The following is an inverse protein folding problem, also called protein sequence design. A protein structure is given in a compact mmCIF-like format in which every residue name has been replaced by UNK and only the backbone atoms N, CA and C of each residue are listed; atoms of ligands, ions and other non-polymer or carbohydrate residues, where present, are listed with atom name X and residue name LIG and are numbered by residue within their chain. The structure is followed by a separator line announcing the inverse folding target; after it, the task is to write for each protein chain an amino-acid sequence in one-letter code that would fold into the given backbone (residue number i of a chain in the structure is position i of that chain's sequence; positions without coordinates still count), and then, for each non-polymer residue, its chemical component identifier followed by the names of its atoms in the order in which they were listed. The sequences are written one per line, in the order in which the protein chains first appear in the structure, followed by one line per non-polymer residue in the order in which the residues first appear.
data_IF_149968290003
#
_entry.id   IF_149968290003
#
_cell.length_a   1.000
_cell.length_b   1.000
_cell.length_c   1.000
_cell.angle_alpha   90.00
_cell.angle_beta   90.00
_cell.angle_gamma   90.00
#
_symmetry.space_group_name_H-M   'P 1'
#
loop_
_entity.id
_entity.type
_entity.pdbx_description
1 polymer ?
#
# COMPACT_ATOMS: atom_id res chain seq x y z
N UNK A 1 44.86 36.68 11.08
CA UNK A 1 43.95 36.00 12.50
C UNK A 1 43.23 35.14 12.47
N UNK A 2 43.56 33.79 12.95
CA UNK A 2 43.95 33.15 13.75
C UNK A 2 42.56 32.94 14.79
N UNK A 3 42.13 31.63 15.14
CA UNK A 3 42.71 30.64 16.36
C UNK A 3 41.58 30.86 17.77
N UNK A 4 40.99 30.01 18.43
CA UNK A 4 40.70 28.74 18.25
C UNK A 4 39.88 28.37 19.43
N UNK A 5 39.19 26.82 19.19
CA UNK A 5 38.66 25.91 19.67
C UNK A 5 37.97 26.32 21.24
N UNK A 6 37.24 24.95 21.55
CA UNK A 6 36.84 24.18 22.78
C UNK A 6 36.45 22.94 22.00
N UNK A 7 37.38 22.03 22.32
CA UNK A 7 36.55 20.67 22.28
C UNK A 7 36.53 19.82 23.15
N UNK A 8 35.29 19.11 23.76
CA UNK A 8 34.84 18.10 24.99
C UNK A 8 34.88 16.99 24.29
N UNK A 9 35.36 16.15 24.73
CA UNK A 9 35.33 14.73 24.08
C UNK A 9 35.47 13.99 26.25
N UNK A 10 33.96 13.56 26.05
CA UNK A 10 33.99 12.01 26.93
C UNK A 10 32.73 11.65 26.71
N UNK A 11 32.81 10.17 26.33
CA UNK A 11 31.93 8.70 25.92
C UNK A 11 30.62 9.22 26.77
N UNK A 12 29.65 8.94 26.33
CA UNK A 12 28.58 8.23 26.20
C UNK A 12 27.94 7.38 25.55
N UNK A 13 27.13 6.29 25.74
CA UNK A 13 26.78 5.09 25.30
C UNK A 13 26.12 5.07 24.16
N UNK A 14 26.26 4.35 22.92
CA UNK A 14 25.41 4.85 21.91
C UNK A 14 24.23 4.67 22.22
N UNK A 15 23.33 5.45 22.50
CA UNK A 15 21.92 5.55 22.01
C UNK A 15 21.90 5.08 20.76
N UNK A 16 20.92 4.01 20.92
CA UNK A 16 20.70 3.25 19.38
C UNK A 16 19.95 4.27 18.52
N UNK A 17 20.54 4.25 16.89
CA UNK A 17 19.94 5.20 15.97
C UNK A 17 18.40 4.53 15.82
N UNK A 18 17.34 5.53 16.38
CA UNK A 18 16.34 6.10 16.28
C UNK A 18 16.11 6.34 14.75
N UNK A 19 15.41 5.57 13.52
CA UNK A 19 16.20 5.76 12.38
C UNK A 19 15.21 7.34 12.11
N UNK A 20 16.16 7.90 11.80
CA UNK A 20 15.45 9.27 11.37
C UNK A 20 15.15 9.24 9.92
N UNK A 21 13.70 9.88 10.05
CA UNK A 21 13.80 9.68 7.88
C UNK A 21 14.32 10.45 7.31
N UNK A 22 14.40 9.50 6.01
CA UNK A 22 15.22 10.32 4.84
C UNK A 22 14.72 11.36 4.62
N UNK A 23 15.65 12.85 4.53
CA UNK A 23 14.82 14.34 3.64
C UNK A 23 13.99 14.18 2.83
N UNK A 24 14.06 12.99 2.02
CA UNK A 24 13.20 12.82 1.07
C UNK A 24 11.46 12.10 1.30
N UNK A 25 11.91 11.43 2.59
CA UNK A 25 10.80 11.04 3.15
C UNK A 25 9.68 11.90 4.05
N UNK A 26 10.89 12.85 4.79
CA UNK A 26 9.96 14.09 5.07
C UNK A 26 9.37 14.87 3.87
N UNK A 27 9.71 14.82 2.58
CA UNK A 27 8.99 15.75 1.78
C UNK A 27 7.89 15.10 1.46
N UNK A 28 8.47 13.82 1.04
CA UNK A 28 6.69 13.25 0.63
C UNK A 28 5.67 12.83 1.76
N UNK A 29 5.81 12.97 2.69
CA UNK A 29 4.89 12.81 3.89
C UNK A 29 4.25 14.58 3.64
N UNK A 30 5.20 15.00 4.02
CA UNK A 30 4.77 16.35 3.57
C UNK A 30 4.15 16.98 2.79
N UNK A 31 4.24 16.39 1.30
CA UNK A 31 3.46 16.78 0.23
C UNK A 31 2.25 16.07 0.44
N UNK A 32 1.69 14.61 0.79
CA UNK A 32 0.59 14.13 1.29
C UNK A 32 0.09 15.12 2.67
N UNK A 33 0.55 15.13 3.10
CA UNK A 33 -0.19 16.56 4.27
C UNK A 33 -0.67 17.53 3.68
N UNK A 34 -0.03 17.88 2.91
CA UNK A 34 -0.05 19.31 2.36
C UNK A 34 -1.59 19.08 0.93
N UNK A 35 -1.36 18.27 0.51
CA UNK A 35 -2.50 17.67 -1.00
C UNK A 35 -4.24 17.38 0.17
N UNK A 36 -3.75 16.87 1.27
CA UNK A 36 -4.73 16.19 1.83
C UNK A 36 -5.62 16.65 2.85
N UNK A 37 -4.83 17.69 3.13
CA UNK A 37 -5.81 19.41 3.63
C UNK A 37 -6.64 20.16 2.73
N UNK A 38 -6.21 19.91 1.13
CA UNK A 38 -7.52 20.38 0.83
C UNK A 38 -8.49 19.56 -0.04
N UNK A 39 -7.72 18.36 0.20
CA UNK A 39 -8.43 17.55 -0.75
C UNK A 39 -9.60 16.25 -0.02
N UNK A 40 -9.26 16.26 1.32
CA UNK A 40 -10.15 15.37 2.05
C UNK A 40 -10.62 16.21 3.25
N UNK A 41 -12.23 15.48 3.38
CA UNK A 41 -12.58 16.22 5.06
C UNK A 41 -12.21 15.35 5.76
N UNK A 42 -12.57 15.85 7.48
CA UNK A 42 -12.50 15.39 8.32
C UNK A 42 -13.75 14.69 8.44
N UNK A 43 -13.25 12.92 8.79
CA UNK A 43 -14.62 11.91 8.71
C UNK A 43 -14.08 11.04 9.90
N UNK A 44 -14.70 11.23 10.98
CA UNK A 44 -14.64 10.56 12.47
C UNK A 44 -14.78 8.95 12.47
N UNK A 45 -15.00 8.39 10.96
CA UNK A 45 -15.35 6.82 10.75
C UNK A 45 -13.99 6.43 10.22
N UNK A 46 -13.89 7.26 9.25
CA UNK A 46 -11.92 6.95 8.90
C UNK A 46 -11.11 7.07 9.51
N UNK A 47 -11.03 8.17 10.54
CA UNK A 47 -9.87 8.56 11.52
C UNK A 47 -9.97 7.54 12.57
N UNK A 48 -11.40 6.75 13.09
CA UNK A 48 -11.43 6.17 14.19
C UNK A 48 -11.16 4.71 13.52
N UNK A 49 -10.96 4.28 12.39
CA UNK A 49 -10.52 3.01 12.06
C UNK A 49 -8.93 2.93 11.53
N UNK A 50 -8.55 4.02 11.54
CA UNK A 50 -7.52 4.52 11.45
C UNK A 50 -6.38 4.31 12.73
N UNK A 51 -7.44 5.07 13.77
CA UNK A 51 -6.52 4.51 14.79
C UNK A 51 -6.72 3.39 15.45
N UNK A 52 -7.87 2.83 15.47
CA UNK A 52 -7.59 1.08 15.58
C UNK A 52 -6.77 0.22 15.06
N UNK A 53 -6.84 0.84 13.91
CA UNK A 53 -5.51 -0.01 12.83
C UNK A 53 -4.07 -0.01 13.64
N UNK A 54 -4.18 1.03 14.09
CA UNK A 54 -2.71 1.40 14.43
C UNK A 54 -2.40 1.02 16.18
N UNK A 55 -3.75 0.37 16.60
CA UNK A 55 -3.29 -0.41 18.18
C UNK A 55 -3.98 -1.89 17.35
N UNK A 56 -3.81 -2.53 16.50
CA UNK A 56 -3.46 -3.60 15.91
C UNK A 56 -1.94 -3.87 15.85
N UNK A 57 -1.22 -2.78 15.87
CA UNK A 57 0.48 -3.11 15.69
C UNK A 57 1.53 -1.94 14.66
N UNK A 58 1.94 -1.32 14.99
CA UNK A 58 2.97 -0.99 13.96
C UNK A 58 2.88 -1.95 12.50
N UNK A 59 2.93 -2.94 12.37
CA UNK A 59 2.70 -3.87 11.27
C UNK A 59 1.40 -3.32 10.42
N UNK A 60 0.35 -3.49 10.97
CA UNK A 60 -0.97 -3.41 10.49
C UNK A 60 -0.90 -1.44 9.91
N UNK A 61 -0.51 -1.12 10.91
CA UNK A 61 0.06 0.87 10.66
C UNK A 61 0.62 0.88 9.75
N UNK A 62 1.67 -0.07 9.16
CA UNK A 62 2.17 0.32 8.12
C UNK A 62 1.78 -0.67 6.38
N UNK A 63 0.90 -1.69 6.72
CA UNK A 63 0.09 -2.16 5.93
C UNK A 63 -1.35 -1.37 5.39
N UNK A 64 -1.95 -0.73 6.01
CA UNK A 64 -3.20 0.24 5.16
C UNK A 64 -2.20 1.17 4.40
N UNK A 65 -3.92 1.56 3.49
CA UNK A 65 -3.39 2.23 2.47
C UNK A 65 -3.30 3.48 2.77
N UNK A 66 -2.89 4.63 2.98
CA UNK A 66 -3.07 6.31 3.24
C UNK A 66 -3.81 6.74 2.73
N UNK A 67 -4.72 7.83 3.14
CA UNK A 67 -5.77 9.10 3.11
C UNK A 67 -5.63 9.17 1.77
N UNK A 68 -4.66 9.52 0.69
CA UNK A 68 -4.92 9.25 -0.16
C UNK A 68 -5.08 8.22 -1.00
N UNK A 69 -4.27 7.30 -0.67
CA UNK A 69 -4.49 5.90 -1.85
C UNK A 69 -5.65 5.57 -1.47
N UNK A 70 -6.51 5.36 -0.21
CA UNK A 70 -7.73 5.40 -0.27
C UNK A 70 -9.01 6.25 -0.95
N UNK A 71 -8.55 7.48 -1.07
CA UNK A 71 -9.75 8.46 -1.65
C UNK A 71 -9.37 8.27 -3.27
N UNK A 72 -8.03 7.48 -3.30
CA UNK A 72 -7.94 6.91 -5.39
C UNK A 72 -8.63 5.66 -5.53
N UNK A 73 -8.38 4.34 -4.68
CA UNK A 73 -9.76 3.44 -4.73
C UNK A 73 -10.69 3.84 -4.81
N UNK A 74 -11.55 5.12 -4.34
CA UNK A 74 -12.85 5.29 -4.72
C UNK A 74 -13.08 6.41 -5.30
N UNK A 75 -12.70 7.34 -5.94
CA UNK A 75 -12.58 8.05 -6.77
C UNK A 75 -12.46 6.94 -8.17
N UNK A 76 -11.41 5.69 -8.55
CA UNK A 76 -11.44 4.76 -9.21
C UNK A 76 -12.58 4.26 -9.33
N UNK A 77 -13.22 3.25 -8.63
CA UNK A 77 -14.59 2.83 -8.37
C UNK A 77 -15.77 3.63 -8.89
N UNK A 78 -15.92 5.10 -8.42
CA UNK A 78 -16.46 5.77 -8.80
C UNK A 78 -16.98 5.83 -10.67
N UNK A 79 -14.92 6.35 -11.46
CA UNK A 79 -15.14 6.86 -12.74
C UNK A 79 -15.43 4.93 -13.29
N UNK A 80 -14.92 4.55 -12.97
CA UNK A 80 -15.72 2.75 -13.64
C UNK A 80 -17.17 2.82 -13.16
N UNK A 81 -18.30 3.20 -12.62
CA UNK A 81 -19.08 2.71 -12.20
C UNK A 81 -19.63 1.23 -11.56
N UNK A 82 -18.23 1.37 -10.81
CA UNK A 82 -18.30 -0.59 -10.11
C UNK A 82 -19.69 -0.45 -9.37
N UNK A 83 -19.79 -1.69 -9.20
CA UNK A 83 -21.18 -2.65 -8.82
C UNK A 83 -21.13 -3.64 -7.71
N UNK A 84 -19.61 -4.24 -8.25
CA UNK A 84 -19.19 -5.37 -7.41
C UNK A 84 -17.28 -5.18 -7.21
N UNK A 85 -17.10 -5.42 -5.88
CA UNK A 85 -15.40 -5.16 -5.68
C UNK A 85 -15.38 -6.96 -4.57
N UNK A 86 -14.68 -7.06 -4.84
CA UNK A 86 -13.67 -8.16 -4.05
C UNK A 86 -12.02 -7.58 -3.49
N UNK A 87 -11.91 -7.27 -1.89
CA UNK A 87 -10.63 -6.84 -1.34
C UNK A 87 -10.25 -8.54 -0.66
N UNK A 88 -9.02 -8.90 -1.06
CA UNK A 88 -8.10 -9.52 -0.06
C UNK A 88 -7.21 -9.01 0.80
N UNK A 89 -7.40 -8.96 1.69
CA UNK A 89 -6.36 -8.30 2.94
C UNK A 89 -7.34 -7.04 3.28
N UNK A 90 -8.62 -7.30 4.10
CA UNK A 90 -8.87 -6.17 4.37
C UNK A 90 -8.47 -5.58 5.80
N UNK A 91 -7.66 -6.43 6.50
CA UNK A 91 -6.66 -5.71 7.73
C UNK A 91 -8.50 -4.89 8.76
N UNK A 92 -7.96 -3.84 8.96
CA UNK A 92 -8.70 -3.31 9.79
C UNK A 92 -9.92 -2.53 9.19
N UNK A 93 -10.21 -2.74 7.55
CA UNK A 93 -11.11 -2.10 7.23
C UNK A 93 -11.17 -0.98 6.67
N UNK A 94 -10.01 -0.36 7.00
CA UNK A 94 -9.95 0.81 6.29
C UNK A 94 -10.22 1.31 4.80
N UNK A 95 -9.27 0.52 3.90
CA UNK A 95 -9.64 0.59 2.21
C UNK A 95 -11.38 0.19 1.64
N UNK A 96 -11.46 -0.98 2.80
CA UNK A 96 -13.20 -1.47 2.45
C UNK A 96 -13.82 -0.07 2.83
N UNK A 97 -13.62 0.88 3.81
CA UNK A 97 -14.66 1.95 3.64
C UNK A 97 -14.97 2.92 2.68
N UNK A 98 -13.88 3.16 2.30
CA UNK A 98 -13.32 4.09 1.57
C UNK A 98 -13.92 3.63 0.02
N UNK A 99 -13.84 1.79 -0.70
CA UNK A 99 -14.51 1.31 -1.55
C UNK A 99 -15.72 1.00 -1.55
N UNK A 100 -16.31 0.88 -0.76
CA UNK A 100 -18.07 0.66 -0.12
C UNK A 100 -18.57 1.78 -0.34
N UNK A 101 -18.24 3.33 0.78
CA UNK A 101 -18.20 4.41 0.03
C UNK A 101 -18.77 5.02 -1.76
N UNK A 102 -17.93 3.96 -2.32
CA UNK A 102 -18.37 4.77 -4.05
C UNK A 102 -19.31 3.98 -4.37
N UNK A 103 -19.55 2.47 -4.13
CA UNK A 103 -20.57 2.17 -4.59
C UNK A 103 -21.77 2.46 -4.49
N UNK A 104 -23.29 2.70 -5.63
CA UNK A 104 -24.37 2.59 -5.99
C UNK A 104 -24.60 2.03 -4.86
N UNK A 105 -26.04 2.38 -4.05
CA UNK A 105 -26.90 1.39 -2.91
C UNK A 105 -27.16 -0.04 -3.28
N UNK A 106 -27.50 -0.69 -4.77
CA UNK A 106 -27.20 -1.61 -5.71
C UNK A 106 -25.77 -2.59 -5.56
N UNK A 107 -24.62 -1.90 -5.19
CA UNK A 107 -23.09 -2.49 -4.81
C UNK A 107 -23.09 -2.96 -3.96
N UNK A 108 -22.29 -4.31 -4.09
CA UNK A 108 -21.70 -4.61 -2.98
C UNK A 108 -19.80 -4.83 -2.90
N UNK A 109 -20.00 -4.54 -1.82
CA UNK A 109 -18.20 -5.47 -1.64
C UNK A 109 -18.13 -6.42 -0.51
N UNK A 110 -17.73 -7.70 -1.04
CA UNK A 110 -16.87 -8.69 -0.55
C UNK A 110 -15.25 -8.62 0.31
N UNK A 111 -15.41 -8.40 1.22
CA UNK A 111 -14.31 -8.22 1.71
C UNK A 111 -13.28 -9.87 2.74
N UNK A 112 -12.11 -10.36 2.25
CA UNK A 112 -11.63 -11.42 2.69
C UNK A 112 -10.27 -10.87 3.64
N UNK A 113 -10.40 -11.28 4.65
CA UNK A 113 -9.31 -11.11 5.84
C UNK A 113 -9.20 -12.79 6.52
N UNK A 114 -7.90 -12.99 6.57
CA UNK A 114 -7.70 -14.59 6.96
C UNK A 114 -6.78 -14.33 8.24
N UNK A 115 -6.05 -13.30 8.83
CA UNK A 115 -5.76 -12.65 10.30
C UNK A 115 -5.48 -11.58 10.20
N UNK A 116 -6.22 -10.69 11.09
CA UNK A 116 -5.69 -9.05 10.81
C UNK A 116 -4.67 -9.18 12.06
N UNK A 117 -4.10 -9.46 12.34
CA UNK A 117 -2.98 -9.27 13.29
C UNK A 117 -1.31 -9.97 13.27
N UNK A 118 -2.01 -10.92 12.15
CA UNK A 118 -0.68 -11.78 11.24
C UNK A 118 0.55 -10.76 10.00
N UNK A 119 0.95 -9.60 11.24
CA UNK A 119 2.05 -8.61 10.13
C UNK A 119 3.06 -9.41 9.28
N UNK A 120 3.31 -10.76 10.11
CA UNK A 120 4.43 -11.85 8.97
C UNK A 120 3.81 -12.09 7.81
N UNK A 121 2.18 -12.38 7.38
CA UNK A 121 1.71 -12.88 6.20
C UNK A 121 1.13 -11.55 5.72
N UNK A 122 1.62 -10.48 6.08
CA UNK A 122 1.25 -9.33 5.39
C UNK A 122 3.11 -8.97 4.59
N UNK A 123 3.95 -9.47 4.98
CA UNK A 123 5.27 -8.66 4.80
C UNK A 123 5.74 -9.87 3.72
N UNK A 124 5.73 -11.42 4.17
CA UNK A 124 6.17 -12.53 3.25
C UNK A 124 5.14 -13.27 2.70
N UNK A 125 3.81 -12.69 2.28
CA UNK A 125 2.75 -13.26 1.04
C UNK A 125 3.43 -13.51 -0.04
N UNK A 126 3.56 -14.87 -0.32
CA UNK A 126 4.48 -15.13 -1.65
C UNK A 126 3.12 -15.44 -2.69
N UNK A 127 2.00 -15.99 -2.07
CA UNK A 127 0.69 -16.05 -2.89
C UNK A 127 0.10 -14.80 -3.96
N UNK A 128 0.49 -13.83 -3.66
CA UNK A 128 0.44 -12.57 -5.28
C UNK A 128 -0.13 -13.12 -6.46
N UNK A 129 0.57 -14.07 -7.24
CA UNK A 129 0.31 -14.78 -7.69
C UNK A 129 -0.45 -15.54 -8.24
N UNK A 130 -0.96 -16.53 -6.98
CA UNK A 130 -2.18 -17.35 -6.70
C UNK A 130 -3.77 -16.45 -6.69
N UNK A 131 -3.29 -15.67 -6.23
CA UNK A 131 -4.46 -14.38 -5.52
C UNK A 131 -4.94 -14.00 -6.88
N UNK A 132 -3.66 -13.56 -8.08
CA UNK A 132 -4.15 -13.10 -9.42
C UNK A 132 -4.23 -13.76 -10.21
N UNK A 133 -4.55 -15.09 -10.44
CA UNK A 133 -4.91 -16.32 -11.16
C UNK A 133 -6.46 -16.62 -10.57
N UNK A 134 -6.46 -16.55 -8.83
CA UNK A 134 -8.19 -16.56 -9.02
C UNK A 134 -9.08 -15.20 -9.15
N UNK A 135 -8.44 -13.99 -9.02
CA UNK A 135 -9.15 -12.60 -9.37
C UNK A 135 -9.69 -13.07 -10.85
N UNK A 136 -8.34 -13.59 -11.30
CA UNK A 136 -8.87 -13.01 -13.26
C UNK A 136 -9.68 -14.16 -13.62
N UNK A 137 -9.76 -15.04 -12.92
CA UNK A 137 -10.75 -16.24 -12.75
C UNK A 137 -12.49 -15.69 -12.44
N UNK A 138 -12.34 -14.88 -11.83
CA UNK A 138 -13.62 -14.14 -11.16
C UNK A 138 -14.21 -13.24 -11.77
N UNK A 139 -12.94 -11.92 -12.40
CA UNK A 139 -12.63 -10.74 -12.66
C UNK A 139 -14.01 -10.10 -14.12
N UNK A 140 -14.27 -11.36 -14.83
CA UNK A 140 -15.14 -11.04 -15.97
C UNK A 140 -14.06 -9.84 -17.00
N UNK A 141 -14.32 -10.46 -18.28
CA UNK A 141 -13.80 -9.19 -19.48
C UNK A 141 -14.20 -7.67 -18.78
N UNK A 142 -13.15 -7.08 -19.41
CA UNK A 142 -13.38 -5.30 -19.07
C UNK A 142 -13.26 -5.04 -17.40
N UNK A 143 -12.74 -5.95 -16.65
CA UNK A 143 -12.73 -5.93 -15.34
C UNK A 143 -11.37 -5.85 -15.13
N UNK A 144 -11.04 -4.92 -13.61
CA UNK A 144 -10.07 -4.29 -13.16
C UNK A 144 -9.46 -5.46 -12.02
N UNK A 145 -8.21 -5.88 -11.58
CA UNK A 145 -7.78 -6.48 -11.06
C UNK A 145 -6.45 -5.29 -10.41
N UNK A 146 -6.75 -4.92 -9.02
CA UNK A 146 -5.19 -3.95 -8.36
C UNK A 146 -4.83 -5.18 -7.48
N UNK A 147 -2.96 -5.36 -7.53
CA UNK A 147 -2.33 -5.45 -6.48
C UNK A 147 -1.32 -5.02 -6.00
N UNK A 148 -1.63 -4.38 -4.89
CA UNK A 148 -0.80 -3.31 -4.01
C UNK A 148 0.60 -3.55 -3.39
N UNK A 149 1.00 -2.96 -3.14
CA UNK A 149 2.65 -3.14 -2.56
C UNK A 149 3.37 -4.46 -3.50
N UNK A 150 3.73 -3.51 -4.87
CA UNK A 150 4.50 -4.39 -5.96
C UNK A 150 5.56 -3.06 -6.05
N UNK A 151 5.78 -2.07 -5.76
CA UNK A 151 6.79 -1.21 -5.84
C UNK A 151 7.82 -1.73 -4.50
N UNK A 152 7.11 -1.49 -3.09
CA UNK A 152 8.63 -2.58 -2.13
C UNK A 152 9.77 -1.78 -2.00
N UNK A 153 9.88 -0.70 -2.22
CA UNK A 153 10.72 0.11 -2.01
C UNK A 153 12.14 -0.01 -3.08
N UNK A 154 11.37 -0.53 -4.07
CA UNK A 154 12.98 -1.02 -5.20
C UNK A 154 12.78 -1.82 -5.16
N UNK A 155 12.62 -2.99 -4.14
CA UNK A 155 13.64 -4.16 -3.85
C UNK A 155 13.72 -5.34 -5.22
N UNK A 156 12.33 -5.33 -5.77
CA UNK A 156 12.29 -6.13 -6.62
C UNK A 156 13.02 -6.25 -8.22
N UNK A 157 13.64 -4.82 -8.14
CA UNK A 157 14.63 -4.95 -9.21
C UNK A 157 15.86 -4.98 -8.64
N UNK A 158 15.99 -5.18 -7.36
CA UNK A 158 17.42 -5.33 -6.72
C UNK A 158 18.17 -6.89 -6.93
N UNK A 159 18.82 -7.50 -7.44
CA UNK A 159 18.80 -9.20 -7.84
C UNK A 159 19.65 -9.53 -6.51
N UNK A 160 20.17 -9.04 -5.64
CA UNK A 160 21.11 -9.18 -3.92
C UNK A 160 19.76 -9.07 -3.17
N UNK A 161 18.31 -8.62 -3.76
CA UNK A 161 17.59 -9.02 -2.46
C UNK A 161 16.47 -10.22 -2.66
N UNK A 162 16.62 -10.79 -1.81
CA UNK A 162 15.71 -12.25 -1.44
C UNK A 162 15.02 -11.88 -0.40
N UNK A 163 13.53 -12.93 -0.43
CA UNK A 163 12.88 -13.12 0.63
C UNK A 163 11.32 -13.10 -0.15
N UNK A 164 10.53 -14.18 0.69
CA UNK A 164 9.05 -14.37 0.08
C UNK A 164 8.46 -13.43 -1.32
N UNK A 165 8.49 -12.24 -0.02
CA UNK A 165 7.40 -10.92 -0.60
C UNK A 165 7.86 -10.07 -1.88
N UNK A 166 9.35 -10.58 -2.12
CA UNK A 166 10.08 -9.99 -2.76
C UNK A 166 9.89 -10.65 -4.04
N UNK A 167 10.07 -12.02 -4.04
CA UNK A 167 10.44 -13.19 -4.75
C UNK A 167 8.82 -13.26 -5.52
N UNK A 168 7.67 -12.70 -4.50
CA UNK A 168 6.19 -13.65 -4.77
C UNK A 168 5.83 -11.97 -6.06
N UNK A 169 6.35 -11.06 -5.38
CA UNK A 169 6.20 -9.90 -6.53
C UNK A 169 7.21 -10.24 -8.18
N UNK A 170 8.44 -10.45 -7.88
CA UNK A 170 8.98 -10.95 -9.11
C UNK A 170 8.41 -11.96 -9.82
N UNK A 171 7.59 -13.16 -9.48
CA UNK A 171 6.71 -14.22 -9.92
C UNK A 171 5.19 -13.62 -10.54
N UNK A 172 4.92 -12.77 -9.80
CA UNK A 172 3.65 -12.03 -10.34
C UNK A 172 3.42 -11.25 -11.54
N UNK A 173 4.50 -10.71 -11.80
CA UNK A 173 5.56 -9.86 -12.94
C UNK A 173 5.20 -10.58 -14.00
N UNK A 174 6.23 -11.70 -13.90
CA UNK A 174 6.76 -12.41 -14.93
C UNK A 174 5.35 -13.12 -15.69
N UNK A 175 4.57 -13.40 -14.29
CA UNK A 175 3.19 -14.28 -14.91
C UNK A 175 2.34 -13.36 -15.66
N UNK A 176 2.46 -12.45 -15.03
CA UNK A 176 1.35 -11.05 -15.87
C UNK A 176 2.02 -10.62 -17.41
N UNK A 177 3.09 -10.52 -17.85
CA UNK A 177 4.04 -10.75 -18.67
C UNK A 177 3.90 -11.56 -19.48
N UNK A 178 3.63 -12.91 -19.34
CA UNK A 178 2.93 -14.30 -20.01
C UNK A 178 1.87 -14.37 -20.13
N UNK A 179 1.09 -13.72 -19.65
CA UNK A 179 -0.62 -14.17 -19.97
C UNK A 179 -1.46 -12.99 -20.86
N UNK A 180 -2.13 -13.18 -22.00
CA UNK A 180 -2.30 -12.86 -23.05
C UNK A 180 -3.69 -12.21 -22.66
N UNK A 181 -4.36 -12.47 -21.53
CA UNK A 181 -6.10 -12.23 -21.38
C UNK A 181 -6.23 -10.81 -20.76
N UNK A 182 -4.72 -10.27 -20.27
CA UNK A 182 -4.28 -9.23 -19.29
C UNK A 182 -3.78 -8.56 -20.14
N UNK A 183 -3.92 -6.68 -19.63
CA UNK A 183 -2.75 -5.68 -20.05
C UNK A 183 -2.74 -4.50 -18.74
N UNK A 184 -1.34 -4.52 -18.31
CA UNK A 184 -1.07 -3.99 -17.38
C UNK A 184 -0.04 -3.17 -17.33
N UNK A 185 0.10 -2.34 -16.25
CA UNK A 185 0.96 -1.43 -15.69
C UNK A 185 1.23 -1.52 -14.04
N UNK A 186 2.37 -1.02 -13.67
CA UNK A 186 2.94 -0.61 -11.93
C UNK A 186 2.91 0.69 -12.05
N UNK A 187 2.32 1.17 -11.39
CA UNK A 187 2.42 2.99 -10.79
C UNK A 187 3.35 2.88 -9.18
N UNK A 188 3.98 3.32 -9.26
CA UNK A 188 5.03 3.44 -8.61
C UNK A 188 4.79 5.12 -7.70
N UNK A 189 4.57 4.79 -6.57
CA UNK A 189 4.10 5.94 -5.46
C UNK A 189 5.20 6.44 -4.63
N UNK A 190 5.45 7.66 -4.28
CA UNK A 190 5.94 7.83 -2.89
C UNK A 190 4.68 8.98 -1.79
N UNK A 191 5.06 8.67 -1.03
CA UNK A 191 4.35 9.29 0.53
C UNK A 191 4.45 9.54 1.51
N UNK A 192 3.04 9.46 2.73
CA UNK A 192 3.72 9.33 4.27
C UNK A 192 3.93 7.81 4.41
N UNK A 193 3.60 7.36 3.46
CA UNK A 193 4.24 5.23 3.37
C UNK A 193 5.55 5.23 2.88
N UNK A 194 6.25 6.17 2.69
CA UNK A 194 7.35 6.04 1.91
C UNK A 194 7.09 5.51 0.11
N UNK A 195 8.28 5.08 -0.41
CA UNK A 195 8.55 4.54 -1.63
C UNK A 195 7.78 3.17 -1.57
N UNK A 196 6.12 3.02 -2.86
CA UNK A 196 5.66 1.76 -2.90
C UNK A 196 5.40 1.93 -4.68
N UNK A 197 4.27 1.04 -4.80
CA UNK A 197 3.33 1.06 -6.01
C UNK A 197 2.67 0.03 -5.93
N UNK A 198 1.56 0.24 -6.71
CA UNK A 198 0.55 -1.06 -7.23
C UNK A 198 0.85 -1.53 -8.84
N UNK A 199 0.62 -2.71 -9.38
CA UNK A 199 0.01 -3.36 -10.49
C UNK A 199 -1.21 -2.83 -10.65
N UNK A 200 -1.96 -2.56 -11.76
CA UNK A 200 -2.71 -2.66 -12.10
C UNK A 200 -2.98 -3.14 -13.73
N UNK A 201 -4.05 -4.16 -13.26
CA UNK A 201 -4.17 -4.96 -14.71
C UNK A 201 -5.29 -5.03 -15.09
N UNK A 202 -6.03 -4.73 -16.44
CA UNK A 202 -7.45 -4.89 -17.32
C UNK A 202 -7.13 -6.37 -17.74
N UNK A 203 -8.53 -7.06 -17.46
CA UNK A 203 -8.38 -8.35 -18.52
C UNK A 203 -9.35 -7.86 -19.64
N UNK A 204 -8.69 -8.55 -20.45
CA UNK A 204 -9.52 -8.35 -22.06
C UNK A 204 -11.15 -8.71 -22.01
#
# INVERSE_FOLDING_TARGET
MLCSRLLFLRSSIPVRAIHRASPESDLWARADAYHNSFLLKADPVLDATQHHTRELGKNAATAAVSPAQGKFLHLLLRGLNAKRVLEVGSLGGYSAIWMARALPDDGELVALEISAVNAQAIEENPNNTNHFVEAKRLVRSGGIIIVDNTGRKGYPADPGRTGPGVEGVRALLSHIRDDDEVEAATIHTVGEKGFDGFTFAYRK
#
